data_IF_985047403151
#
_entry.id   IF_985047403151
#
_cell.length_a   1.000
_cell.length_b   1.000
_cell.length_c   1.000
_cell.angle_alpha   90.00
_cell.angle_beta   90.00
_cell.angle_gamma   90.00
#
_symmetry.space_group_name_H-M   'P 1'
#
loop_
_entity.id
_entity.type
_entity.pdbx_description
1 polymer ?
#
# COMPACT_ATOMS: atom_id res chain seq x y z
N UNK A 1 -9.95 11.61 -1.94
CA UNK A 1 -10.43 10.11 -1.42
C UNK A 1 -9.88 9.84 -0.08
N UNK A 2 -10.06 9.19 0.79
CA UNK A 2 -9.45 8.74 2.18
C UNK A 2 -8.69 7.78 1.97
N UNK A 3 -7.32 7.63 2.39
CA UNK A 3 -7.02 6.61 2.22
C UNK A 3 -7.06 5.71 3.26
N UNK A 4 -7.39 4.22 2.90
CA UNK A 4 -8.25 3.34 4.06
C UNK A 4 -7.49 2.52 4.91
N UNK A 5 -5.81 3.97 5.59
CA UNK A 5 -4.91 2.99 6.73
C UNK A 5 -4.97 3.96 7.30
N UNK A 6 -5.02 3.48 8.69
CA UNK A 6 -4.92 4.36 9.59
C UNK A 6 -3.39 4.29 10.10
N UNK A 7 -2.71 5.38 9.92
CA UNK A 7 -1.21 6.03 10.26
C UNK A 7 -0.90 5.94 11.91
N UNK A 8 0.05 5.22 12.69
CA UNK A 8 0.23 5.21 14.31
C UNK A 8 1.63 5.26 14.66
N UNK A 9 2.45 4.42 14.06
CA UNK A 9 3.78 4.61 15.10
C UNK A 9 4.79 4.05 13.98
N UNK A 10 5.45 5.37 13.46
CA UNK A 10 6.74 5.24 12.57
C UNK A 10 8.27 6.05 12.83
N UNK A 11 8.83 5.96 12.66
CA UNK A 11 10.27 6.34 12.86
C UNK A 11 10.52 7.77 12.45
N UNK A 12 10.43 8.87 13.39
CA UNK A 12 10.94 10.15 13.07
C UNK A 12 11.60 10.61 12.14
N UNK A 13 11.33 10.97 10.72
CA UNK A 13 11.97 11.73 9.90
C UNK A 13 11.20 10.70 8.38
N UNK A 14 10.55 9.35 9.32
CA UNK A 14 10.04 8.93 7.75
C UNK A 14 8.33 9.55 7.41
N UNK A 15 7.74 10.33 7.91
CA UNK A 15 6.60 10.92 7.92
C UNK A 15 6.19 10.55 6.58
N UNK A 16 6.89 11.37 5.95
CA UNK A 16 6.97 11.93 4.23
C UNK A 16 6.57 10.49 3.47
N UNK A 17 6.60 9.50 3.96
CA UNK A 17 6.13 8.09 3.04
C UNK A 17 4.79 7.70 3.75
N UNK A 18 4.44 8.62 4.25
CA UNK A 18 2.53 8.43 4.07
C UNK A 18 2.08 9.35 3.92
N UNK A 19 2.46 10.52 2.91
CA UNK A 19 2.24 11.35 2.35
C UNK A 19 1.36 10.88 1.31
N UNK A 20 -0.25 10.99 1.02
CA UNK A 20 -1.56 10.76 -0.14
C UNK A 20 -0.31 11.79 -1.21
N UNK A 21 -0.39 10.82 -2.37
CA UNK A 21 0.39 11.12 -3.58
C UNK A 21 -1.34 11.39 -4.19
N UNK A 22 -1.00 13.51 -4.48
CA UNK A 22 -2.37 14.21 -4.99
C UNK A 22 -2.73 13.32 -6.02
N UNK A 23 -4.67 13.82 -6.36
CA UNK A 23 -5.18 13.02 -7.10
C UNK A 23 -4.66 13.66 -8.83
N UNK A 24 -3.93 15.01 -9.10
CA UNK A 24 -3.39 15.71 -9.74
C UNK A 24 -2.46 14.85 -10.85
N UNK A 25 -1.80 14.03 -9.56
CA UNK A 25 -0.61 13.46 -10.03
C UNK A 25 -0.58 12.10 -10.01
N UNK A 26 -1.76 11.38 -10.09
CA UNK A 26 -2.66 9.46 -10.00
C UNK A 26 -3.97 9.34 -11.01
N UNK A 27 -2.84 8.36 -11.68
CA UNK A 27 -3.96 7.46 -12.49
C UNK A 27 -4.51 6.28 -12.07
N UNK A 28 -6.09 6.59 -11.42
CA UNK A 28 -6.95 5.49 -10.90
C UNK A 28 -7.66 4.84 -12.00
N UNK A 29 -7.00 3.61 -12.17
CA UNK A 29 -7.76 2.74 -13.12
C UNK A 29 -8.80 1.72 -12.53
N UNK A 30 -8.39 1.16 -11.31
CA UNK A 30 -8.93 0.10 -10.42
C UNK A 30 -9.10 0.55 -8.78
N UNK A 31 -10.30 -0.01 -8.37
CA UNK A 31 -10.34 0.06 -7.05
C UNK A 31 -8.73 -0.50 -5.98
N UNK A 32 -8.69 0.25 -4.41
CA UNK A 32 -7.20 0.14 -4.25
C UNK A 32 -7.03 -1.60 -3.97
N UNK A 33 -6.67 -2.09 -3.91
CA UNK A 33 -5.74 -3.51 -3.35
C UNK A 33 -4.82 -3.98 -2.37
N UNK A 34 -5.51 -4.52 -1.03
CA UNK A 34 -4.68 -4.40 0.18
C UNK A 34 -3.43 -5.37 -0.83
N UNK A 35 -3.70 -6.36 -1.28
CA UNK A 35 -2.34 -7.18 -2.13
C UNK A 35 -1.77 -6.92 -3.26
N UNK A 36 -2.17 -5.71 -3.65
CA UNK A 36 -1.16 -5.14 -4.30
C UNK A 36 0.26 -5.44 -4.02
N UNK A 37 1.29 -5.96 -5.08
CA UNK A 37 2.90 -5.61 -4.81
C UNK A 37 3.30 -4.58 -4.64
N UNK A 38 2.62 -3.39 -4.80
CA UNK A 38 2.95 -2.15 -4.49
C UNK A 38 3.10 -1.49 -2.88
N UNK A 39 1.96 -2.25 -2.17
CA UNK A 39 1.06 -2.23 -1.06
C UNK A 39 2.58 -2.48 0.43
N UNK A 40 2.66 -2.05 1.13
CA UNK A 40 3.85 -1.96 2.31
C UNK A 40 3.06 -2.82 3.31
N UNK A 41 3.61 -3.88 4.45
CA UNK A 41 3.45 -4.81 5.33
C UNK A 41 2.53 -3.68 6.36
N UNK A 42 2.15 -4.25 7.31
CA UNK A 42 1.79 -3.67 8.31
C UNK A 42 2.57 -2.74 9.47
N UNK A 43 4.36 -3.07 9.53
CA UNK A 43 5.11 -2.47 10.23
C UNK A 43 6.01 -2.28 9.65
N UNK A 44 5.28 -1.16 8.65
CA UNK A 44 6.57 -0.30 7.41
C UNK A 44 7.38 0.46 7.78
N UNK A 45 8.50 0.60 8.55
CA UNK A 45 9.07 2.32 8.99
C UNK A 45 8.71 2.33 10.54
N UNK A 46 8.24 1.23 11.32
CA UNK A 46 7.82 1.17 12.40
C UNK A 46 9.42 1.53 13.39
N UNK A 47 8.93 1.78 14.57
CA UNK A 47 10.33 2.05 15.08
C UNK A 47 10.40 0.76 15.86
N UNK A 48 8.94 -0.02 16.44
CA UNK A 48 9.39 -1.28 17.19
C UNK A 48 8.62 -2.28 15.95
N UNK A 49 9.50 -2.66 15.43
CA UNK A 49 8.95 -3.65 13.75
C UNK A 49 8.54 -4.86 14.64
N UNK A 50 7.26 -5.18 14.54
CA UNK A 50 6.63 -6.80 14.82
C UNK A 50 5.92 -5.99 16.34
N UNK A 51 6.06 -5.46 16.70
CA UNK A 51 4.87 -4.85 17.92
C UNK A 51 3.94 -3.84 17.65
N UNK A 52 4.66 -2.97 16.98
CA UNK A 52 3.95 -1.35 16.25
C UNK A 52 3.17 -1.12 15.07
N UNK A 53 2.62 -1.89 14.73
CA UNK A 53 1.79 -1.08 13.07
C UNK A 53 1.91 0.38 13.12
N UNK A 54 2.48 0.50 11.81
CA UNK A 54 2.00 1.86 11.04
C UNK A 54 0.85 1.77 9.97
N UNK A 55 0.83 0.65 9.35
CA UNK A 55 -0.50 0.39 9.25
C UNK A 55 -1.82 -0.65 9.24
N UNK A 56 -2.63 -0.40 8.87
CA UNK A 56 -3.89 -1.01 9.14
C UNK A 56 -4.85 -1.12 8.19
N UNK A 57 -5.55 -2.14 7.62
CA UNK A 57 -6.48 -2.35 6.57
C UNK A 57 -7.80 -2.21 7.81
N UNK A 58 -8.62 -1.22 7.35
CA UNK A 58 -9.80 -1.26 7.44
C UNK A 58 -10.76 -2.27 7.63
N UNK A 59 -10.59 -3.58 6.75
CA UNK A 59 -11.03 -4.89 7.23
C UNK A 59 -9.88 -5.49 8.09
N UNK A 60 -10.21 -5.65 9.28
CA UNK A 60 -9.43 -6.49 10.34
C UNK A 60 -9.14 -8.09 10.29
N UNK A 61 -9.47 -8.94 9.03
CA UNK A 61 -9.43 -9.82 8.11
C UNK A 61 -8.03 -9.65 7.44
N UNK A 62 -7.76 -8.88 7.30
CA UNK A 62 -7.05 -8.43 6.60
C UNK A 62 -5.22 -8.14 7.05
N UNK A 63 -4.03 -9.17 6.57
CA UNK A 63 -3.24 -8.49 7.19
C UNK A 63 -1.80 -8.10 6.11
N UNK A 64 -1.50 -6.92 6.14
CA UNK A 64 -1.14 -6.55 4.90
C UNK A 64 0.74 -6.58 5.48
N UNK A 65 0.69 -7.55 4.17
CA UNK A 65 1.79 -8.19 3.74
C UNK A 65 3.53 -7.59 2.85
N UNK A 66 4.47 -7.13 3.24
CA UNK A 66 5.37 -6.24 2.82
C UNK A 66 5.79 -7.36 1.32
N UNK A 67 6.55 -6.50 0.12
CA UNK A 67 6.71 -7.09 -1.04
C UNK A 67 7.11 -8.02 -1.21
N UNK A 68 8.31 -8.25 -0.52
CA UNK A 68 9.00 -9.47 -0.82
C UNK A 68 8.74 -10.68 -0.16
N UNK A 69 7.57 -10.72 0.65
CA UNK A 69 6.97 -12.20 1.06
C UNK A 69 5.77 -12.11 0.29
N UNK A 70 5.49 -11.24 -1.00
CA UNK A 70 4.18 -11.64 -1.47
C UNK A 70 4.74 -12.74 -2.70
N UNK A 71 3.79 -13.71 -2.96
CA UNK A 71 3.97 -14.46 -4.29
C UNK A 71 4.29 -14.18 -5.78
N UNK A 72 4.50 -12.98 -6.07
CA UNK A 72 4.18 -11.76 -7.29
C UNK A 72 3.01 -11.03 -6.90
N UNK A 73 3.01 -10.39 -8.71
CA UNK A 73 2.12 -9.75 -9.32
C UNK A 73 0.39 -10.55 -8.93
N UNK A 74 -0.34 -9.39 -8.47
CA UNK A 74 -1.88 -9.72 -8.84
C UNK A 74 -2.30 -9.53 -9.72
N UNK A 75 -3.82 -10.11 -10.40
CA UNK A 75 -4.18 -9.93 -11.43
C UNK A 75 -4.98 -8.24 -11.93
N UNK A 76 -4.88 -7.49 -10.71
CA UNK A 76 -5.12 -5.96 -10.78
C UNK A 76 -3.88 -5.50 -11.15
N UNK A 77 -2.71 -5.81 -10.03
CA UNK A 77 -1.34 -5.33 -10.43
C UNK A 77 -1.18 -5.14 -12.12
N UNK A 78 -1.77 -6.63 -12.58
CA UNK A 78 -1.16 -6.47 -14.18
C UNK A 78 -1.90 -5.91 -14.70
N UNK A 79 -3.61 -5.62 -14.82
CA UNK A 79 -4.15 -4.73 -15.73
C UNK A 79 -4.22 -3.55 -15.23
N UNK A 80 -3.52 -2.77 -14.08
CA UNK A 80 -3.20 -1.69 -14.23
C UNK A 80 -1.84 -1.30 -14.77
N UNK A 81 -1.29 -2.22 -15.02
CA UNK A 81 0.21 -2.02 -15.85
C UNK A 81 -0.24 -2.14 -17.43
N UNK A 82 -1.09 -2.91 -17.91
CA UNK A 82 -1.74 -3.21 -19.29
C UNK A 82 -2.58 -1.57 -19.63
N UNK A 83 -3.25 -1.09 -18.69
CA UNK A 83 -4.45 -0.25 -19.14
C UNK A 83 -2.70 1.36 -18.89
N UNK A 84 -2.01 1.33 -18.31
CA UNK A 84 -0.99 2.85 -17.81
C UNK A 84 0.11 2.20 -19.71
N UNK A 85 0.44 1.20 -19.54
CA UNK A 85 0.90 1.43 -21.02
C UNK A 85 0.33 0.56 -22.20
N UNK A 86 -0.85 0.47 -22.54
CA UNK A 86 -2.02 0.35 -23.71
C UNK A 86 -1.64 -1.11 -24.04
N UNK A 87 -1.32 -1.90 -23.18
CA UNK A 87 -1.05 -2.90 -24.11
C UNK A 87 -2.57 -3.61 -24.77
N UNK A 88 -2.16 -4.43 -25.85
CA UNK A 88 -3.25 -5.37 -26.53
C UNK A 88 -3.65 -6.53 -26.24
#
# INVERSE_FOLDING_TARGET
>A
ISSPLAIVFFNKGYESNFDITPVSEELIFNNFNEFSIMIYGEFAFSVDTGNLKTMEALNESITLKDPFTKPGLTNRDIETINNLYECQ
#
